data_IF_694067323917
#
_entry.id   IF_694067323917
#
_cell.length_a   1.000
_cell.length_b   1.000
_cell.length_c   1.000
_cell.angle_alpha   90.00
_cell.angle_beta   90.00
_cell.angle_gamma   90.00
#
_symmetry.space_group_name_H-M   'P 1'
#
loop_
_entity.id
_entity.type
_entity.pdbx_description
1 polymer ?
#
# COMPACT_ATOMS: atom_id res chain seq x y z
N UNK A 1 5.49 36.21 -2.43
CA UNK A 1 6.48 34.81 -2.76
C UNK A 1 6.24 33.63 -1.75
N UNK A 2 6.05 33.79 -0.51
CA UNK A 2 6.32 33.01 0.49
C UNK A 2 5.16 31.73 0.33
N UNK A 3 4.18 31.84 -0.01
CA UNK A 3 2.85 31.26 0.12
C UNK A 3 3.01 30.37 -1.19
N UNK A 4 3.51 30.95 -2.48
CA UNK A 4 3.34 29.81 -3.77
C UNK A 4 5.03 29.18 -3.43
N UNK A 5 5.88 29.32 -3.02
CA UNK A 5 6.65 28.25 -2.05
C UNK A 5 6.06 26.99 -1.29
N UNK A 6 5.30 27.51 -0.53
CA UNK A 6 4.49 26.43 0.40
C UNK A 6 3.30 25.31 -0.44
N UNK A 7 2.94 26.07 -1.23
CA UNK A 7 1.87 25.27 -2.33
C UNK A 7 2.43 24.03 -2.91
N UNK A 8 3.62 24.68 -3.43
CA UNK A 8 4.47 23.69 -4.92
C UNK A 8 5.32 22.77 -3.86
N UNK A 9 5.88 22.98 -2.45
CA UNK A 9 6.17 22.05 -1.69
C UNK A 9 5.29 20.96 -1.22
N UNK A 10 3.89 21.33 -0.95
CA UNK A 10 2.65 20.60 -0.65
C UNK A 10 2.05 19.85 -1.78
N UNK A 11 2.43 20.31 -3.10
CA UNK A 11 2.10 19.27 -4.23
C UNK A 11 3.21 18.25 -4.58
N UNK A 12 4.13 18.21 -4.60
CA UNK A 12 5.04 17.82 -4.57
C UNK A 12 5.07 16.63 -3.46
N UNK A 13 5.35 16.88 -2.30
CA UNK A 13 4.47 16.22 -0.86
C UNK A 13 3.58 14.93 -1.46
N UNK A 14 2.22 15.46 -1.95
CA UNK A 14 1.02 14.42 -1.87
C UNK A 14 1.60 13.55 -3.56
N UNK A 15 2.51 13.91 -4.59
CA UNK A 15 2.26 13.52 -5.61
C UNK A 15 3.67 12.27 -5.16
N UNK A 16 4.74 12.29 -4.16
CA UNK A 16 5.43 11.55 -3.69
C UNK A 16 4.80 10.34 -2.99
N UNK A 17 3.74 11.07 -2.12
CA UNK A 17 3.00 10.16 -1.29
C UNK A 17 2.25 9.21 -2.10
N UNK A 18 1.54 10.01 -2.77
CA UNK A 18 0.94 8.92 -4.02
C UNK A 18 1.68 7.89 -4.70
N UNK A 19 3.19 8.39 -5.54
CA UNK A 19 3.65 7.20 -5.74
C UNK A 19 4.40 6.47 -4.87
N UNK A 20 4.43 6.29 -3.67
CA UNK A 20 5.05 5.73 -2.36
C UNK A 20 4.31 4.89 -2.24
N UNK A 21 2.48 4.82 -2.05
CA UNK A 21 1.31 4.18 -1.91
C UNK A 21 1.41 3.34 -2.98
N UNK A 22 1.09 3.72 -4.23
CA UNK A 22 1.12 3.09 -5.43
C UNK A 22 2.53 1.84 -5.43
N UNK A 23 3.69 2.59 -5.03
CA UNK A 23 4.88 0.72 -4.98
C UNK A 23 4.42 0.06 -4.10
N UNK A 24 3.84 0.38 -2.81
CA UNK A 24 3.29 -0.03 -1.51
C UNK A 24 2.35 -1.50 -1.77
N UNK A 25 1.09 -1.08 -2.42
CA UNK A 25 0.23 -1.38 -3.48
C UNK A 25 0.69 -2.63 -4.50
N UNK A 26 2.27 -2.49 -5.40
CA UNK A 26 2.73 -3.50 -5.77
C UNK A 26 3.17 -4.01 -5.27
N UNK A 27 3.55 -3.89 -4.12
CA UNK A 27 4.37 -5.53 -3.33
C UNK A 27 3.60 -5.82 -2.66
N UNK A 28 2.37 -5.22 -1.86
CA UNK A 28 1.30 -5.94 -1.30
C UNK A 28 0.46 -7.35 -1.99
N UNK A 29 0.00 -6.69 -3.57
CA UNK A 29 -0.09 -7.48 -4.60
C UNK A 29 0.92 -8.78 -4.74
N UNK A 30 1.92 -8.53 -4.52
CA UNK A 30 2.81 -9.83 -5.10
C UNK A 30 3.17 -10.60 -4.17
N UNK A 31 3.23 -10.01 -2.85
CA UNK A 31 3.15 -10.72 -1.33
C UNK A 31 2.36 -11.66 -1.38
N UNK A 32 1.03 -11.30 -1.85
CA UNK A 32 -0.52 -11.71 -1.70
C UNK A 32 -0.24 -12.95 -2.75
N UNK A 33 0.55 -12.99 -4.05
CA UNK A 33 0.16 -14.25 -4.96
C UNK A 33 1.31 -14.83 -4.55
N UNK A 34 2.75 -14.59 -3.33
CA UNK A 34 3.49 -15.63 -2.75
C UNK A 34 2.93 -16.20 -2.03
N UNK A 35 1.70 -16.09 -1.19
CA UNK A 35 0.85 -16.40 -0.12
C UNK A 35 0.51 -17.29 -0.56
N UNK A 36 -0.43 -17.12 -1.62
CA UNK A 36 -1.20 -18.30 -2.57
C UNK A 36 -1.00 -19.34 -2.82
N UNK A 37 0.64 -19.63 -3.46
CA UNK A 37 1.29 -20.39 -4.06
C UNK A 37 2.13 -21.08 -3.08
N UNK A 38 2.35 -20.50 -1.54
CA UNK A 38 3.78 -21.15 -0.81
C UNK A 38 2.71 -22.36 -0.28
N UNK A 39 3.85 -23.36 -0.62
CA UNK A 39 3.70 -24.76 -0.14
C UNK A 39 4.40 -25.22 1.79
N UNK A 40 3.60 -25.88 1.84
CA UNK A 40 3.73 -25.81 3.59
C UNK A 40 3.20 -25.02 4.40
N UNK A 41 2.58 -23.77 4.27
CA UNK A 41 1.10 -23.31 4.96
C UNK A 41 -0.48 -24.50 5.25
N UNK A 42 -0.50 -24.20 6.11
CA UNK A 42 -1.76 -24.91 6.65
C UNK A 42 -3.24 -23.95 6.43
N UNK A 43 -4.31 -24.47 5.63
CA UNK A 43 -5.08 -23.53 4.90
C UNK A 43 -5.64 -22.54 5.73
N UNK A 44 -5.63 -22.76 7.31
CA UNK A 44 -6.01 -21.54 8.36
C UNK A 44 -4.63 -20.47 8.34
N UNK A 45 -3.71 -20.80 8.46
CA UNK A 45 -2.63 -19.64 8.69
C UNK A 45 -2.64 -19.10 7.14
N UNK A 46 -2.41 -19.95 5.59
CA UNK A 46 -2.85 -19.53 4.21
C UNK A 46 -4.02 -17.90 4.32
N UNK A 47 -5.14 -18.33 4.74
CA UNK A 47 -6.38 -17.58 4.81
C UNK A 47 -6.59 -16.16 5.77
N UNK A 48 -5.64 -16.57 7.22
CA UNK A 48 -5.24 -15.02 8.19
C UNK A 48 -3.98 -14.16 7.14
N UNK A 49 -3.08 -15.03 6.55
CA UNK A 49 -1.95 -13.69 6.45
C UNK A 49 -2.37 -13.14 4.94
N UNK A 50 -3.66 -13.95 4.12
CA UNK A 50 -3.95 -13.39 2.88
C UNK A 50 -5.48 -11.95 3.36
N UNK A 51 -5.84 -12.69 4.49
CA UNK A 51 -6.98 -11.37 5.05
C UNK A 51 -6.04 -10.14 5.95
N UNK A 52 -4.52 -10.61 6.26
CA UNK A 52 -4.05 -9.43 7.04
C UNK A 52 -3.15 -8.68 5.98
N UNK A 53 -2.86 -9.15 5.00
CA UNK A 53 -2.32 -8.57 3.47
C UNK A 53 -3.24 -7.68 2.44
N UNK A 54 -4.79 -8.20 2.96
CA UNK A 54 -5.68 -7.57 2.48
C UNK A 54 -5.90 -5.97 2.71
N UNK A 55 -6.05 -6.14 4.19
CA UNK A 55 -6.35 -5.41 5.33
C UNK A 55 -5.46 -4.03 5.47
N UNK A 56 -4.14 -4.42 5.28
CA UNK A 56 -2.89 -3.12 4.46
C UNK A 56 -3.22 -2.50 3.39
N UNK A 57 -3.61 -3.04 2.18
CA UNK A 57 -3.79 -2.94 1.19
C UNK A 57 -4.71 -2.17 1.27
N UNK A 58 -6.21 -2.36 1.92
CA UNK A 58 -7.21 -1.05 1.99
C UNK A 58 -6.92 -0.07 2.97
N UNK A 59 -5.90 0.19 4.07
CA UNK A 59 -5.53 0.97 4.42
C UNK A 59 -4.27 1.98 4.05
N UNK A 60 -4.02 1.51 2.56
CA UNK A 60 -3.28 2.08 2.10
C UNK A 60 -4.23 3.43 1.22
N UNK A 61 -4.73 2.17 0.33
CA UNK A 61 -5.86 2.95 -0.48
C UNK A 61 -6.72 4.34 0.03
N UNK A 62 -7.20 3.84 1.52
CA UNK A 62 -7.96 4.86 2.37
C UNK A 62 -6.91 6.32 2.39
N UNK A 63 -5.49 5.60 2.64
CA UNK A 63 -4.85 7.25 3.15
C UNK A 63 -4.30 7.61 2.07
N UNK A 64 -4.45 7.39 0.75
CA UNK A 64 -4.70 7.72 -0.82
C UNK A 64 -5.62 8.36 -1.06
N UNK A 65 -6.87 8.39 -0.84
CA UNK A 65 -7.82 9.33 -1.19
C UNK A 65 -8.25 9.99 -0.32
N UNK A 66 -7.93 9.73 1.21
CA UNK A 66 -7.85 11.17 1.91
C UNK A 66 -6.79 12.15 1.79
#
# INVERSE_FOLDING_TARGET
MRESSLLSLMERRRVLLDQASAAALEVLETCLGRVRQTEGLSVGARAHLLADLAGVADAIDVAVRT
#
